data_IF_037121260740
#
_entry.id   IF_037121260740
#
_cell.length_a   1.000
_cell.length_b   1.000
_cell.length_c   1.000
_cell.angle_alpha   90.00
_cell.angle_beta   90.00
_cell.angle_gamma   90.00
#
_symmetry.space_group_name_H-M   'P 1'
#
loop_
_entity.id
_entity.type
_entity.pdbx_description
1 polymer ?
#
# COMPACT_ATOMS: atom_id res chain seq x y z
N UNK A 1 20.59 -69.63 -7.90
CA UNK A 1 20.77 -68.82 -6.91
C UNK A 1 21.51 -67.17 -6.70
N UNK A 2 20.64 -66.57 -6.92
CA UNK A 2 20.10 -65.80 -5.82
C UNK A 2 19.93 -64.42 -6.54
N UNK A 3 18.31 -63.81 -6.29
CA UNK A 3 17.87 -62.84 -7.22
C UNK A 3 17.46 -61.90 -6.07
N UNK A 4 18.13 -60.54 -6.87
CA UNK A 4 18.42 -59.15 -6.21
C UNK A 4 16.93 -58.60 -6.22
N UNK A 5 16.21 -58.17 -5.20
CA UNK A 5 14.71 -57.57 -5.53
C UNK A 5 14.62 -56.30 -5.54
N UNK A 6 14.12 -55.61 -6.37
CA UNK A 6 13.48 -54.43 -6.23
C UNK A 6 12.80 -53.61 -5.58
N UNK A 7 13.02 -52.93 -4.75
CA UNK A 7 12.15 -52.44 -3.65
C UNK A 7 11.33 -51.02 -4.57
N UNK A 8 10.32 -50.59 -4.35
CA UNK A 8 9.73 -49.72 -4.60
C UNK A 8 9.33 -48.82 -3.38
N UNK A 9 9.79 -47.93 -3.82
CA UNK A 9 9.57 -46.73 -3.47
C UNK A 9 8.42 -45.97 -3.79
N UNK A 10 7.11 -46.20 -2.80
CA UNK A 10 6.23 -45.86 -2.73
C UNK A 10 5.93 -44.46 -1.71
N UNK A 11 6.20 -42.86 -2.69
CA UNK A 11 6.38 -41.82 -1.82
C UNK A 11 4.92 -41.44 -1.48
N UNK A 12 4.26 -41.43 -0.65
CA UNK A 12 2.63 -41.05 -0.40
C UNK A 12 2.67 -39.49 -0.82
N UNK A 13 2.26 -38.94 -1.14
CA UNK A 13 2.22 -37.82 -1.47
C UNK A 13 0.62 -37.03 -0.12
N UNK A 14 1.10 -37.16 0.83
CA UNK A 14 0.13 -36.23 1.36
C UNK A 14 -0.28 -34.51 1.34
N UNK A 15 -1.30 -34.94 0.27
CA UNK A 15 -2.11 -33.48 -0.04
C UNK A 15 -2.54 -32.88 1.49
N UNK A 16 -1.76 -31.58 2.23
CA UNK A 16 -2.89 -30.99 2.72
C UNK A 16 -3.47 -30.25 2.38
N UNK A 17 -5.15 -30.37 2.25
CA UNK A 17 -6.17 -29.58 2.16
C UNK A 17 -6.08 -28.58 3.32
N UNK A 18 -5.80 -27.44 3.28
CA UNK A 18 -6.00 -26.63 3.62
C UNK A 18 -7.82 -25.79 3.88
N UNK A 19 -8.56 -26.29 3.96
CA UNK A 19 -10.39 -26.02 4.27
C UNK A 19 -10.34 -24.41 4.68
N UNK A 20 -9.93 -23.69 3.95
CA UNK A 20 -10.50 -21.93 4.50
C UNK A 20 -12.03 -22.05 4.58
N UNK A 21 -12.56 -21.39 5.93
CA UNK A 21 -13.92 -21.77 5.78
C UNK A 21 -14.56 -20.42 5.44
N UNK A 22 -15.53 -20.53 4.56
CA UNK A 22 -15.96 -19.16 3.79
C UNK A 22 -16.52 -18.21 4.40
N UNK A 23 -16.33 -17.41 5.95
CA UNK A 23 -16.99 -16.74 6.75
C UNK A 23 -16.28 -15.69 6.94
N UNK A 24 -14.81 -15.65 6.29
CA UNK A 24 -13.94 -14.53 6.82
C UNK A 24 -12.03 -14.57 6.46
N UNK A 25 -11.63 -13.63 6.38
CA UNK A 25 -9.91 -14.36 6.70
C UNK A 25 -9.59 -12.96 6.66
N UNK A 26 -8.06 -13.59 6.91
CA UNK A 26 -6.60 -12.83 7.55
C UNK A 26 -5.61 -13.15 6.54
N UNK A 27 -5.33 -12.41 5.48
CA UNK A 27 -4.20 -12.30 4.73
C UNK A 27 -3.01 -11.05 5.67
N UNK A 28 -1.39 -11.49 5.55
CA UNK A 28 -0.63 -11.04 5.98
C UNK A 28 0.47 -11.36 5.26
N UNK A 29 1.43 -9.98 4.51
CA UNK A 29 2.47 -10.65 4.42
C UNK A 29 3.20 -9.42 4.89
N UNK A 30 4.51 -9.70 5.10
CA UNK A 30 5.70 -9.26 5.80
C UNK A 30 6.29 -7.66 4.31
N UNK A 31 5.84 -8.45 3.13
CA UNK A 31 6.51 -7.33 2.42
C UNK A 31 5.93 -7.14 1.59
N UNK A 32 5.58 -5.67 1.38
CA UNK A 32 4.70 -5.48 -0.09
C UNK A 32 5.75 -4.42 -1.00
N UNK A 33 4.97 -4.78 -2.13
CA UNK A 33 5.58 -3.93 -4.00
C UNK A 33 4.37 -3.01 -3.89
N UNK A 34 4.78 -2.60 -5.24
CA UNK A 34 4.42 -1.35 -6.26
C UNK A 34 2.49 -2.11 -6.75
N UNK A 35 2.91 -3.32 -6.80
CA UNK A 35 1.50 -3.82 -7.50
C UNK A 35 0.57 -4.14 -6.59
N UNK A 36 1.12 -4.55 -5.30
CA UNK A 36 0.34 -3.98 -4.01
C UNK A 36 -0.52 -3.21 -4.02
N UNK A 37 -0.03 -1.95 -4.19
CA UNK A 37 -0.47 -0.55 -4.13
C UNK A 37 -1.31 -0.18 -5.62
N UNK A 38 -1.26 -1.26 -6.73
CA UNK A 38 -2.04 -1.37 -7.87
C UNK A 38 -1.10 0.37 -8.32
N UNK A 39 0.19 0.63 -8.13
CA UNK A 39 1.10 2.01 -8.68
C UNK A 39 2.48 0.69 -9.21
N UNK A 40 2.26 2.14 -10.56
CA UNK A 40 3.99 1.17 -11.78
C UNK A 40 5.12 1.67 -10.47
N UNK A 41 5.96 0.25 -10.76
CA UNK A 41 7.58 0.32 -9.95
C UNK A 41 8.15 1.61 -10.82
N UNK A 42 8.83 2.48 -9.78
CA UNK A 42 9.79 3.76 -10.57
C UNK A 42 10.62 3.14 -10.86
N UNK A 43 11.74 3.28 -12.36
CA UNK A 43 12.44 2.76 -12.86
C UNK A 43 13.64 3.15 -12.33
N UNK A 44 14.28 1.87 -12.04
CA UNK A 44 16.18 1.38 -11.21
C UNK A 44 15.60 2.16 -9.52
N UNK A 45 14.66 2.09 -9.21
CA UNK A 45 14.38 1.96 -7.61
C UNK A 45 14.53 0.44 -7.10
N UNK A 46 14.68 0.63 -5.79
CA UNK A 46 15.13 -0.47 -4.69
C UNK A 46 14.83 -0.51 -4.05
N UNK A 47 13.76 -1.21 -3.32
CA UNK A 47 13.09 -1.94 -2.28
C UNK A 47 13.48 -1.23 -1.22
N UNK A 48 13.49 -0.87 -0.19
CA UNK A 48 14.41 -0.77 1.32
C UNK A 48 13.36 -1.76 1.98
N UNK A 49 14.77 -2.27 2.80
CA UNK A 49 14.94 -3.32 4.38
C UNK A 49 15.77 -2.59 5.39
N UNK A 50 15.45 -2.75 6.46
CA UNK A 50 16.16 -2.09 7.16
C UNK A 50 17.51 -2.71 7.73
N UNK A 51 18.19 -2.10 8.20
CA UNK A 51 19.55 -2.72 8.60
C UNK A 51 19.67 -4.25 9.16
N UNK A 52 18.54 -4.41 9.90
CA UNK A 52 18.25 -5.49 10.23
C UNK A 52 17.82 -6.74 9.35
N UNK A 53 17.35 -6.21 8.27
CA UNK A 53 17.14 -7.18 7.44
C UNK A 53 15.73 -7.46 7.26
N UNK A 54 14.75 -6.15 7.78
CA UNK A 54 12.86 -6.56 7.88
C UNK A 54 12.50 -5.76 7.11
N UNK A 55 11.60 -6.32 6.35
CA UNK A 55 10.98 -5.47 5.33
C UNK A 55 10.27 -4.31 5.85
N UNK A 56 10.55 -2.85 4.86
CA UNK A 56 9.97 -1.57 5.14
C UNK A 56 8.54 -1.04 4.90
N UNK A 57 8.06 -2.31 3.96
CA UNK A 57 6.63 -1.99 3.44
C UNK A 57 6.01 -3.13 3.95
N UNK A 58 4.87 -3.90 4.06
CA UNK A 58 3.88 -4.63 4.65
C UNK A 58 2.14 -4.53 3.59
N UNK A 59 1.94 -5.63 3.60
CA UNK A 59 0.55 -6.02 3.55
C UNK A 59 -0.45 -6.61 4.05
N UNK A 60 -1.35 -5.89 4.38
CA UNK A 60 -2.63 -6.92 5.09
C UNK A 60 -4.08 -6.83 4.23
N UNK A 61 -5.12 -8.07 3.95
CA UNK A 61 -6.07 -7.70 4.08
C UNK A 61 -7.09 -8.66 5.10
N UNK A 62 -7.99 -8.01 5.66
CA UNK A 62 -8.86 -8.71 6.71
C UNK A 62 -10.32 -8.65 6.29
N UNK A 63 -11.26 -9.79 6.04
CA UNK A 63 -12.27 -9.56 5.47
C UNK A 63 -13.13 -10.24 5.86
N UNK A 64 -14.81 -10.00 5.67
CA UNK A 64 -15.88 -11.20 6.23
C UNK A 64 -17.11 -10.75 5.27
N UNK A 65 -18.26 -11.52 5.57
CA UNK A 65 -19.41 -11.16 5.09
C UNK A 65 -19.81 -10.13 4.56
N UNK A 66 -19.55 -9.09 5.55
CA UNK A 66 -20.17 -7.57 5.61
C UNK A 66 -19.01 -6.48 5.46
N UNK A 67 -17.92 -6.72 5.55
CA UNK A 67 -16.87 -5.68 5.33
C UNK A 67 -15.44 -6.23 5.05
N UNK A 68 -14.73 -5.41 4.62
CA UNK A 68 -13.44 -5.57 3.98
C UNK A 68 -12.00 -4.80 4.50
N UNK A 69 -10.89 -4.88 4.54
CA UNK A 69 -10.23 -3.99 4.69
C UNK A 69 -8.89 -4.32 3.91
N UNK A 70 -8.15 -3.72 3.36
CA UNK A 70 -6.78 -3.96 2.74
C UNK A 70 -6.32 -2.57 2.62
N UNK A 71 -4.68 -2.91 3.18
CA UNK A 71 -3.71 -2.09 3.40
C UNK A 71 -2.37 -2.63 3.02
N UNK A 72 -1.78 -2.02 1.81
CA UNK A 72 -0.30 -2.24 1.07
C UNK A 72 0.30 -1.12 1.34
N UNK A 73 1.46 -1.30 1.88
CA UNK A 73 2.69 -0.19 1.98
C UNK A 73 3.96 -0.70 1.74
N UNK A 74 4.38 -0.03 0.39
CA UNK A 74 5.51 -0.47 -0.40
C UNK A 74 6.37 0.63 -0.20
N UNK A 75 7.87 0.55 0.16
CA UNK A 75 8.95 1.54 0.68
C UNK A 75 10.24 1.06 -0.34
N UNK A 76 10.78 2.68 -0.85
CA UNK A 76 11.62 2.48 -1.94
C UNK A 76 12.89 3.48 -1.83
N UNK A 77 13.86 3.09 -2.40
CA UNK A 77 14.64 4.39 -2.41
C UNK A 77 15.26 4.07 -3.81
N UNK A 78 15.36 5.82 -4.36
CA UNK A 78 15.97 5.99 -6.19
C UNK A 78 17.05 6.78 -5.80
N UNK A 79 18.26 6.74 -6.55
CA UNK A 79 19.40 7.75 -6.59
C UNK A 79 18.58 8.90 -7.28
N UNK A 80 17.52 9.23 -8.18
CA UNK A 80 17.17 10.26 -8.86
C UNK A 80 16.59 11.50 -7.74
N UNK A 81 16.67 12.35 -7.91
CA UNK A 81 16.28 13.48 -7.19
C UNK A 81 14.86 13.62 -6.88
N UNK A 82 14.32 14.48 -5.79
CA UNK A 82 12.92 14.04 -5.27
C UNK A 82 11.61 14.62 -6.25
N UNK A 83 11.68 15.28 -7.33
CA UNK A 83 10.95 15.89 -8.51
C UNK A 83 10.34 15.32 -9.27
N UNK A 84 11.74 14.80 -10.03
CA UNK A 84 11.70 13.56 -10.78
C UNK A 84 10.44 12.33 -10.29
N UNK A 85 11.28 11.56 -9.17
CA UNK A 85 10.40 10.73 -8.60
C UNK A 85 8.59 11.25 -8.51
N UNK A 86 8.38 12.40 -8.12
CA UNK A 86 7.28 12.82 -7.27
C UNK A 86 6.53 13.29 -8.87
N UNK A 87 7.03 13.51 -9.58
CA UNK A 87 6.31 14.12 -11.32
C UNK A 87 5.95 12.53 -11.58
N UNK A 88 7.02 11.41 -11.60
CA UNK A 88 6.16 10.10 -11.98
C UNK A 88 5.19 9.67 -11.30
N UNK A 89 5.08 9.71 -9.65
CA UNK A 89 4.16 9.44 -9.34
C UNK A 89 2.77 10.28 -9.25
N UNK A 90 3.25 11.58 -9.45
CA UNK A 90 1.90 12.27 -9.78
C UNK A 90 0.98 11.36 -11.16
N UNK A 91 1.77 11.51 -12.44
CA UNK A 91 1.15 11.30 -13.00
C UNK A 91 0.40 9.91 -13.17
N UNK A 92 1.03 8.86 -12.34
CA UNK A 92 1.00 7.62 -11.99
C UNK A 92 -0.40 7.72 -11.48
N UNK A 93 -0.52 8.67 -10.56
CA UNK A 93 -2.02 8.61 -9.67
C UNK A 93 -2.90 9.14 -10.22
N UNK A 94 -2.71 10.49 -11.53
CA UNK A 94 -3.72 10.71 -12.05
C UNK A 94 -4.77 9.68 -12.71
N UNK A 95 -4.61 8.21 -13.05
CA UNK A 95 -5.24 7.34 -13.44
C UNK A 95 -6.38 6.94 -12.09
N UNK A 96 -6.09 7.23 -11.05
CA UNK A 96 -7.22 7.23 -10.18
C UNK A 96 -7.85 7.95 -9.61
N UNK A 97 -7.94 9.40 -9.72
CA UNK A 97 -8.58 10.36 -10.50
C UNK A 97 -7.72 12.08 -9.81
N UNK A 98 -8.18 12.46 -8.87
CA UNK A 98 -7.91 14.59 -9.27
C UNK A 98 -6.69 14.07 -8.19
N UNK A 99 -5.38 14.64 -8.62
CA UNK A 99 -4.38 14.09 -7.85
C UNK A 99 -4.41 15.70 -6.46
N UNK A 100 -4.33 15.45 -5.47
CA UNK A 100 -3.91 16.61 -3.98
C UNK A 100 -2.29 16.19 -3.65
N UNK A 101 -2.30 17.58 -3.89
CA UNK A 101 -0.82 17.67 -3.15
C UNK A 101 -1.08 18.21 -1.94
N UNK A 102 -0.39 17.76 -0.65
CA UNK A 102 -0.37 17.98 0.44
C UNK A 102 0.95 18.17 0.96
N UNK A 103 2.20 18.34 -0.53
CA UNK A 103 3.30 18.41 -0.08
C UNK A 103 3.73 20.10 0.49
N UNK A 104 2.86 20.80 0.78
CA UNK A 104 2.40 22.05 1.54
C UNK A 104 1.36 22.52 2.05
N UNK A 105 1.17 21.44 2.77
CA UNK A 105 -0.34 22.25 3.64
C UNK A 105 -0.08 22.87 4.58
N UNK A 106 -0.13 23.99 4.12
CA UNK A 106 -0.28 25.57 5.11
C UNK A 106 -0.86 25.22 6.13
N UNK A 107 -0.56 25.60 7.45
CA UNK A 107 -1.75 25.45 8.66
C UNK A 107 -2.16 26.14 8.28
N UNK A 108 -3.72 26.07 7.99
CA UNK A 108 -4.82 26.82 7.56
C UNK A 108 -5.38 26.64 8.55
N UNK A 109 -5.33 28.29 9.60
CA UNK A 109 -6.74 28.06 10.61
C UNK A 109 -7.99 27.73 10.06
N UNK A 110 -8.11 26.79 10.88
CA UNK A 110 -9.22 26.49 10.75
C UNK A 110 -10.73 26.60 10.06
N UNK A 111 -10.46 25.43 8.63
CA UNK A 111 -11.93 25.47 7.71
C UNK A 111 -13.40 25.16 8.52
N UNK A 112 -14.02 25.86 8.26
CA UNK A 112 -15.30 25.25 9.34
C UNK A 112 -15.74 24.20 9.02
N UNK A 113 -15.95 23.51 10.10
CA UNK A 113 -16.46 22.04 9.69
C UNK A 113 -17.50 21.88 9.42
N UNK A 114 -17.61 21.91 8.16
CA UNK A 114 -19.23 21.53 7.47
C UNK A 114 -19.89 20.52 8.32
N UNK A 115 -20.76 21.47 9.32
CA UNK A 115 -21.93 20.27 10.04
C UNK A 115 -23.17 20.67 8.68
N UNK A 116 -23.19 19.27 7.85
CA UNK A 116 -24.26 18.70 7.85
C UNK A 116 -24.85 17.62 7.79
N UNK A 117 -25.25 17.23 8.49
CA UNK A 117 -25.97 15.64 8.33
C UNK A 117 -26.93 14.85 7.32
N UNK A 118 -26.01 13.56 6.72
CA UNK A 118 -27.08 12.57 6.15
C UNK A 118 -26.02 11.57 5.72
N UNK A 119 -25.84 10.32 6.41
CA UNK A 119 -25.96 9.30 4.82
C UNK A 119 -24.18 8.94 4.77
N UNK A 120 -24.25 7.75 5.57
CA UNK A 120 -23.31 6.78 4.96
C UNK A 120 -21.75 7.04 4.02
N UNK A 121 -21.37 7.58 4.83
CA UNK A 121 -19.86 7.79 4.75
C UNK A 121 -18.87 7.46 3.56
N UNK A 122 -19.16 6.65 3.08
CA UNK A 122 -18.29 5.93 2.01
C UNK A 122 -17.53 6.29 1.19
N UNK A 123 -18.02 7.53 0.76
CA UNK A 123 -17.45 8.31 -1.01
C UNK A 123 -16.72 9.81 -0.42
N UNK A 124 -16.53 10.24 0.83
CA UNK A 124 -15.72 11.38 0.63
C UNK A 124 -14.59 11.40 0.53
N UNK A 125 -13.97 12.59 -0.37
CA UNK A 125 -12.98 12.90 -1.18
C UNK A 125 -11.69 12.88 -0.28
N UNK A 126 -10.76 12.85 -0.25
CA UNK A 126 -9.86 12.92 0.37
C UNK A 126 -9.51 14.09 0.34
N UNK A 127 -8.87 14.36 1.88
CA UNK A 127 -8.34 16.11 2.21
C UNK A 127 -6.86 15.68 2.83
N UNK A 128 -6.16 17.14 2.87
CA UNK A 128 -4.75 17.29 3.84
C UNK A 128 -4.82 17.49 4.65
N UNK A 129 -5.99 17.47 6.13
CA UNK A 129 -6.23 18.23 6.95
C UNK A 129 -5.90 18.06 8.02
N UNK A 130 -5.21 16.70 7.87
CA UNK A 130 -4.50 15.60 9.18
C UNK A 130 -2.53 15.72 8.60
N UNK A 131 -2.48 16.05 7.62
CA UNK A 131 -1.09 15.77 6.94
C UNK A 131 0.44 16.72 7.20
N UNK A 132 1.50 16.18 7.75
CA UNK A 132 2.52 17.39 8.04
C UNK A 132 3.65 16.85 6.91
N UNK A 133 3.65 17.23 6.27
CA UNK A 133 5.32 16.79 5.16
C UNK A 133 6.35 17.84 5.55
N UNK A 134 7.35 17.07 5.92
CA UNK A 134 8.98 17.68 6.22
C UNK A 134 9.05 18.52 5.42
N UNK A 135 9.78 19.48 5.48
CA UNK A 135 10.27 20.40 4.71
C UNK A 135 11.38 19.45 3.63
N UNK A 136 10.74 20.10 2.06
CA UNK A 136 11.36 19.37 1.17
C UNK A 136 11.31 18.28 0.57
N UNK A 137 9.92 17.30 1.70
CA UNK A 137 9.11 16.33 1.35
C UNK A 137 8.23 16.52 0.23
N UNK A 138 7.51 15.46 -0.35
CA UNK A 138 6.23 15.55 -1.56
C UNK A 138 5.68 14.31 -0.98
N UNK A 139 4.09 14.68 -0.77
CA UNK A 139 3.37 14.43 -0.61
C UNK A 139 1.94 13.99 -1.43
N UNK A 140 1.51 13.15 -1.66
CA UNK A 140 0.52 13.15 -2.70
C UNK A 140 -0.61 12.16 -2.68
N UNK A 141 -1.76 12.45 -3.30
CA UNK A 141 -3.00 11.77 -2.24
C UNK A 141 -4.24 11.98 -3.76
N UNK A 142 -4.92 10.62 -3.64
CA UNK A 142 -6.18 10.31 -4.67
C UNK A 142 -7.22 9.62 -4.34
N UNK A 143 -8.34 9.80 -4.53
CA UNK A 143 -9.51 8.75 -4.22
C UNK A 143 -10.50 9.55 -3.66
N UNK A 144 -11.17 8.42 -2.46
CA UNK A 144 -12.53 8.16 -1.26
C UNK A 144 -11.11 8.54 0.16
N UNK A 145 -11.79 8.62 1.40
CA UNK A 145 -11.38 8.05 2.44
C UNK A 145 -10.87 6.43 2.47
N UNK A 146 -12.04 5.81 2.11
CA UNK A 146 -12.14 4.50 2.08
C UNK A 146 -11.44 3.50 1.01
N UNK A 147 -11.02 4.76 0.08
CA UNK A 147 -10.31 4.20 -1.69
C UNK A 147 -9.31 4.83 -2.02
N UNK A 148 -8.37 5.13 -1.33
CA UNK A 148 -7.33 5.91 -1.57
C UNK A 148 -5.62 5.56 -1.81
N UNK A 149 -4.80 6.00 -2.82
CA UNK A 149 -3.83 5.47 -2.74
C UNK A 149 -3.08 7.19 -2.58
N UNK A 150 -1.62 6.78 -1.72
CA UNK A 150 -0.73 7.83 -1.26
C UNK A 150 0.46 7.51 -1.47
N UNK A 151 1.47 8.66 -2.46
CA UNK A 151 2.42 9.07 -2.83
C UNK A 151 3.41 9.51 -1.24
N UNK A 152 4.19 9.47 -0.75
CA UNK A 152 5.08 10.58 0.45
C UNK A 152 6.56 10.18 -0.20
N UNK A 153 7.25 10.87 -0.05
CA UNK A 153 8.74 11.73 -0.65
C UNK A 153 9.66 12.24 -0.11
N UNK A 154 10.45 11.45 0.45
CA UNK A 154 11.59 13.13 1.15
C UNK A 154 13.35 12.47 0.39
N UNK A 155 14.02 13.89 1.06
CA UNK A 155 15.50 13.40 0.40
C UNK A 155 16.11 12.63 1.12
N UNK A 156 16.81 11.84 0.53
CA UNK A 156 17.89 10.69 1.09
C UNK A 156 18.77 11.09 0.67
N UNK A 157 20.04 11.54 0.93
CA UNK A 157 21.54 11.53 0.82
C UNK A 157 21.60 12.38 -0.56
N UNK A 158 21.85 11.78 -2.11
CA UNK A 158 21.68 13.17 -3.02
C UNK A 158 20.69 12.22 -3.95
N UNK A 159 19.69 11.44 -3.37
CA UNK A 159 18.21 10.67 -4.05
C UNK A 159 17.33 11.15 -3.02
N UNK A 160 16.45 10.07 -3.44
CA UNK A 160 15.08 9.86 -2.27
C UNK A 160 14.88 8.75 -2.03
N UNK A 161 14.03 8.77 -0.99
CA UNK A 161 13.32 7.54 -0.40
C UNK A 161 12.22 7.89 -0.67
N UNK A 162 10.92 6.65 -1.06
CA UNK A 162 9.85 7.04 -1.16
C UNK A 162 8.60 5.88 -0.70
N UNK A 163 7.44 6.18 -0.55
CA UNK A 163 6.80 5.13 0.55
C UNK A 163 5.29 5.17 -0.34
N UNK A 164 4.98 4.06 -1.27
CA UNK A 164 3.68 4.31 -1.79
C UNK A 164 2.69 3.13 -0.85
N UNK A 165 0.81 3.96 -0.92
CA UNK A 165 0.28 3.35 0.46
C UNK A 165 -0.85 2.89 -0.62
N UNK A 166 -1.75 1.52 -0.44
CA UNK A 166 -3.14 1.81 -0.37
C UNK A 166 -4.19 1.40 0.65
N UNK A 167 -5.26 1.99 0.49
CA UNK A 167 -6.27 1.90 1.63
C UNK A 167 -7.73 1.47 0.80
N UNK A 168 -7.82 0.44 0.91
CA UNK A 168 -9.37 -0.23 0.80
C UNK A 168 -10.00 -0.80 1.91
N UNK A 169 -11.00 0.05 2.06
CA UNK A 169 -12.41 -0.39 3.16
C UNK A 169 -13.63 -0.24 2.54
N UNK A 170 -14.31 -1.53 2.61
CA UNK A 170 -15.89 -1.68 2.48
C UNK A 170 -16.23 -2.34 3.44
N UNK A 171 -17.98 -1.49 3.78
CA UNK A 171 -18.45 -2.66 5.09
C UNK A 171 -19.91 -2.33 4.35
N UNK A 172 -21.45 -2.86 4.76
CA UNK A 172 -22.49 -2.83 4.73
C UNK A 172 -22.53 -1.53 6.07
N UNK A 173 -23.32 -0.80 5.97
CA UNK A 173 -23.44 0.19 7.47
C UNK A 173 -24.99 -0.48 7.99
#
# INVERSE_FOLDING_TARGET
MTATRRAAFVALALALAAGASDAGGLDLHASADAADVGLPAYPGSIRRSDPSGDPTGFSFGLWGESFGIKLAVASYRSVDGIDKVAAFYRDALARYGPVLDCSRAAKKPDAPKSRHDDKSDKDKPVTCDSDSSDAGARLYKVGTEHSQRVFKATPWHDGTSFELVRIEQHGTD
#
